data_IF_541147789403
#
_entry.id   IF_541147789403
#
_cell.length_a   1.000
_cell.length_b   1.000
_cell.length_c   1.000
_cell.angle_alpha   90.00
_cell.angle_beta   90.00
_cell.angle_gamma   90.00
#
_symmetry.space_group_name_H-M   'P 1'
#
loop_
_entity.id
_entity.type
_entity.pdbx_description
1 polymer ?
#
# COMPACT_ATOMS: atom_id res chain seq x y z
N UNK A 1 11.33 -7.28 6.31
CA UNK A 1 9.93 -7.93 7.14
C UNK A 1 8.93 -7.00 6.70
N UNK A 2 7.88 -7.39 6.72
CA UNK A 2 6.44 -7.22 6.51
C UNK A 2 6.51 -5.52 7.65
N UNK A 3 6.60 -5.24 8.27
CA UNK A 3 6.53 -4.19 9.07
C UNK A 3 7.52 -2.98 8.43
N UNK A 4 8.65 -3.21 8.35
CA UNK A 4 9.20 -2.40 7.17
C UNK A 4 8.15 -1.87 5.49
N UNK A 5 7.77 -3.05 5.58
CA UNK A 5 7.07 -2.86 4.02
C UNK A 5 5.75 -1.42 4.23
N UNK A 6 5.07 -2.26 5.80
CA UNK A 6 3.73 -0.94 6.06
C UNK A 6 4.51 0.51 6.00
N UNK A 7 5.79 0.53 6.79
CA UNK A 7 6.21 2.07 6.90
C UNK A 7 6.31 2.54 5.47
N UNK A 8 7.28 1.65 4.73
CA UNK A 8 7.05 2.30 3.25
C UNK A 8 5.83 3.15 2.33
N UNK A 9 4.99 2.17 2.79
CA UNK A 9 3.57 1.98 2.46
C UNK A 9 3.00 3.45 2.74
N UNK A 10 3.39 3.67 4.54
CA UNK A 10 2.71 4.63 5.14
C UNK A 10 2.85 6.25 4.55
N UNK A 11 4.22 6.15 4.58
CA UNK A 11 4.79 7.14 3.86
C UNK A 11 4.85 7.43 2.80
N UNK A 12 4.39 7.00 1.74
CA UNK A 12 4.03 6.97 0.39
C UNK A 12 2.52 7.03 0.50
N UNK A 13 1.67 7.17 1.45
CA UNK A 13 0.09 7.50 1.81
C UNK A 13 0.21 8.81 2.44
N UNK A 14 1.37 8.96 3.10
CA UNK A 14 1.49 10.63 3.61
C UNK A 14 1.75 11.45 2.75
N UNK A 15 2.88 10.83 1.89
CA UNK A 15 2.68 12.27 0.72
C UNK A 15 1.51 12.47 -0.24
N UNK A 16 0.44 11.66 0.09
CA UNK A 16 -0.82 11.88 -0.11
C UNK A 16 -1.06 11.97 -2.05
N UNK A 17 -2.21 12.73 -2.45
CA UNK A 17 -1.96 12.83 -4.37
C UNK A 17 -1.13 14.35 -4.25
N UNK A 18 -0.02 14.58 -4.68
CA UNK A 18 1.11 15.99 -4.44
C UNK A 18 -0.22 16.37 -5.84
N UNK A 19 -0.70 15.96 -6.75
CA UNK A 19 -1.90 16.15 -7.35
C UNK A 19 -3.03 16.89 -6.92
N UNK A 20 -3.52 17.23 -6.53
CA UNK A 20 -4.15 18.36 -5.48
C UNK A 20 -3.11 19.45 -5.47
N UNK A 21 -2.15 19.36 -4.39
CA UNK A 21 -1.03 20.92 -4.94
C UNK A 21 -0.59 20.88 -5.96
N UNK A 22 -0.27 19.87 -6.85
CA UNK A 22 0.20 20.24 -8.10
C UNK A 22 -0.54 20.44 -9.23
N UNK A 23 -2.00 20.77 -8.93
CA UNK A 23 -3.25 21.19 -9.54
C UNK A 23 -3.06 22.64 -9.44
N UNK A 24 -2.77 23.05 -7.91
CA UNK A 24 -3.38 24.79 -7.46
C UNK A 24 -1.80 25.06 -8.10
N UNK A 25 -0.76 25.04 -8.69
CA UNK A 25 0.35 25.40 -9.43
C UNK A 25 0.08 25.75 -10.63
N UNK A 26 -0.26 27.19 -11.27
CA UNK A 26 -0.54 27.03 -12.73
C UNK A 26 0.95 27.18 -13.41
N UNK A 27 0.67 26.49 -14.50
CA UNK A 27 2.12 25.97 -15.27
C UNK A 27 2.26 24.49 -14.92
N UNK A 28 2.14 23.60 -13.99
CA UNK A 28 2.89 22.34 -14.08
C UNK A 28 1.61 21.39 -14.20
N UNK A 29 0.47 21.67 -14.58
CA UNK A 29 -0.45 21.09 -14.86
C UNK A 29 -0.38 19.81 -15.96
N UNK A 30 0.58 19.86 -16.77
CA UNK A 30 0.45 19.28 -18.41
C UNK A 30 2.04 18.70 -18.48
N UNK A 31 2.95 17.98 -16.80
CA UNK A 31 3.80 17.18 -17.24
C UNK A 31 3.69 16.11 -16.90
N UNK A 32 3.72 15.03 -17.80
CA UNK A 32 3.27 13.89 -17.88
C UNK A 32 4.45 12.92 -16.78
N UNK A 33 5.21 13.43 -16.73
CA UNK A 33 6.26 12.79 -15.67
C UNK A 33 5.57 12.64 -13.88
N UNK A 34 4.44 13.82 -13.60
CA UNK A 34 3.38 13.64 -12.50
C UNK A 34 2.49 12.54 -12.86
N UNK A 35 1.60 12.66 -14.03
CA UNK A 35 0.61 11.81 -14.09
C UNK A 35 0.81 10.54 -14.71
N UNK A 36 2.22 9.98 -14.49
CA UNK A 36 2.72 8.91 -14.59
C UNK A 36 2.79 7.95 -12.93
N UNK A 37 2.86 8.83 -11.51
CA UNK A 37 2.79 8.42 -10.78
C UNK A 37 1.47 8.69 -9.99
N UNK A 38 0.31 7.89 -10.45
CA UNK A 38 -0.59 7.48 -10.33
C UNK A 38 -0.97 6.56 -9.67
N UNK A 39 0.15 6.62 -8.19
CA UNK A 39 0.30 5.41 -7.20
C UNK A 39 -1.75 4.83 -6.58
N UNK A 40 -1.94 4.05 -7.34
CA UNK A 40 -3.35 3.33 -6.69
C UNK A 40 -3.48 3.10 -5.49
N UNK A 41 -4.66 4.26 -5.07
CA UNK A 41 -4.49 4.09 -3.47
C UNK A 41 -5.14 3.21 -2.82
N UNK A 42 -6.05 2.35 -3.82
CA UNK A 42 -7.07 1.22 -3.56
C UNK A 42 -5.95 -0.04 -3.48
N UNK A 43 -4.68 -0.44 -4.49
CA UNK A 43 -3.61 -1.02 -4.28
C UNK A 43 -3.09 -1.03 -2.89
N UNK A 44 -2.52 0.31 -2.78
CA UNK A 44 -2.43 0.58 -1.41
C UNK A 44 -2.92 0.00 -0.35
N UNK A 45 -4.34 0.95 -0.13
CA UNK A 45 -5.36 0.48 0.97
C UNK A 45 -5.33 -1.75 1.00
N UNK A 46 -5.24 -1.92 -0.39
CA UNK A 46 -5.41 -3.61 -0.38
C UNK A 46 -4.24 -4.42 0.32
N UNK A 47 -3.24 -3.90 -0.08
CA UNK A 47 -1.88 -4.33 0.58
C UNK A 47 -1.68 -4.26 2.08
N UNK A 48 -1.95 -2.91 2.50
CA UNK A 48 -1.69 -2.55 3.82
C UNK A 48 -3.11 -3.46 4.87
N UNK A 49 -4.12 -3.94 4.45
CA UNK A 49 -5.54 -4.80 4.56
C UNK A 49 -4.52 -6.16 4.95
N UNK A 50 -3.92 -6.35 3.85
CA UNK A 50 -3.41 -7.77 3.53
C UNK A 50 -2.10 -8.18 5.15
N UNK A 51 -1.19 -7.19 5.21
CA UNK A 51 -0.61 -6.63 6.16
C UNK A 51 -0.75 -7.15 7.90
N UNK A 52 -1.88 -6.00 7.61
CA UNK A 52 -2.76 -5.65 9.10
C UNK A 52 -3.36 -7.17 9.45
N UNK A 53 -4.05 -8.13 8.27
CA UNK A 53 -4.40 -9.40 8.83
C UNK A 53 -3.60 -10.40 9.18
N UNK A 54 -2.40 -10.15 9.10
CA UNK A 54 -0.90 -10.89 9.53
C UNK A 54 -1.03 -11.03 11.33
N UNK A 55 -0.39 -12.18 11.53
CA UNK A 55 0.10 -12.18 13.45
C UNK A 55 1.09 -11.56 12.88
N UNK A 56 2.09 -10.97 14.29
CA UNK A 56 3.41 -10.57 14.25
C UNK A 56 4.62 -11.86 13.75
N UNK A 57 4.32 -12.57 14.52
CA UNK A 57 4.86 -13.78 13.76
C UNK A 57 5.30 -13.99 12.19
N UNK A 58 4.31 -13.94 11.29
CA UNK A 58 4.11 -14.39 10.28
C UNK A 58 4.61 -12.90 9.43
N UNK A 59 4.49 -11.68 10.07
CA UNK A 59 5.17 -10.40 9.27
C UNK A 59 6.36 -10.70 9.68
N UNK A 60 7.47 -10.87 10.59
CA UNK A 60 8.90 -10.98 10.77
C UNK A 60 9.57 -11.96 10.03
N UNK A 61 8.40 -13.31 9.89
CA UNK A 61 9.02 -14.56 8.95
C UNK A 61 7.60 -15.17 7.93
N UNK A 62 7.95 -14.55 6.79
CA UNK A 62 7.54 -14.49 5.50
C UNK A 62 7.31 -16.51 5.06
N UNK A 63 8.49 -17.39 5.89
CA UNK A 63 8.56 -18.74 5.53
C UNK A 63 7.19 -19.22 6.26
N UNK A 64 6.94 -18.73 7.85
CA UNK A 64 5.35 -19.21 8.05
C UNK A 64 4.41 -19.14 7.01
N UNK A 65 4.07 -18.55 6.33
CA UNK A 65 2.99 -18.26 5.41
C UNK A 65 2.75 -19.68 4.54
N UNK A 66 1.98 -20.19 5.52
CA UNK A 66 1.24 -21.74 5.14
C UNK A 66 0.44 -20.90 3.50
N UNK A 67 0.01 -22.26 2.96
CA UNK A 67 -1.65 -21.79 2.57
C UNK A 67 -3.16 -21.61 2.86
N UNK A 68 -2.88 -22.60 4.37
CA UNK A 68 -3.80 -21.89 5.54
C UNK A 68 -3.94 -20.74 5.95
N UNK A 69 -2.78 -20.32 6.14
CA UNK A 69 -2.73 -19.03 7.07
C UNK A 69 -2.90 -17.72 5.58
N UNK A 70 -2.34 -18.33 4.44
CA UNK A 70 -2.94 -17.03 3.24
C UNK A 70 -4.36 -16.92 2.94
N UNK A 71 -5.14 -18.00 2.99
CA UNK A 71 -6.34 -18.37 3.17
C UNK A 71 -7.12 -17.20 4.06
N UNK A 72 -6.63 -17.29 5.29
CA UNK A 72 -7.35 -16.75 6.65
C UNK A 72 -7.01 -15.02 6.42
N UNK A 73 -5.66 -15.03 5.99
CA UNK A 73 -5.44 -13.48 5.29
C UNK A 73 -6.00 -12.47 4.54
N UNK A 74 -6.65 -13.45 3.75
CA UNK A 74 -6.91 -13.01 2.62
C UNK A 74 -8.78 -12.87 3.41
N UNK A 75 -9.17 -13.83 3.69
CA UNK A 75 -10.51 -13.52 4.17
C UNK A 75 -10.48 -12.72 5.45
N UNK A 76 -9.56 -12.33 6.15
CA UNK A 76 -9.41 -11.54 7.03
C UNK A 76 -9.00 -10.01 6.31
N UNK A 77 -8.05 -9.80 5.37
CA UNK A 77 -8.78 -8.68 4.70
C UNK A 77 -9.32 -8.24 3.73
N UNK A 78 -10.38 -8.77 3.32
CA UNK A 78 -11.34 -8.68 2.25
C UNK A 78 -11.06 -8.83 1.05
N UNK A 79 -9.95 -9.77 0.35
CA UNK A 79 -9.56 -10.49 -0.46
C UNK A 79 -9.63 -11.87 -0.57
N UNK A 80 -9.97 -12.06 -2.14
CA UNK A 80 -9.51 -13.22 -2.72
C UNK A 80 -8.49 -13.94 -2.96
#
# INVERSE_FOLDING_TARGET
>A
DFNDFIDQLDQVQNMGPMEDLLKMIPGMANNPALQNMKVDEKQIARKRAIVSSMTPEERENPDLLTPSRRRRIAAGSGNT
#
